data_IF_298988652291
#
_entry.id   IF_298988652291
#
_cell.length_a   1.000
_cell.length_b   1.000
_cell.length_c   1.000
_cell.angle_alpha   90.00
_cell.angle_beta   90.00
_cell.angle_gamma   90.00
#
_symmetry.space_group_name_H-M   'P 1'
#
loop_
_entity.id
_entity.type
_entity.pdbx_description
1 polymer ?
#
# COMPACT_ATOMS: atom_id res chain seq x y z
N UNK A 1 -5.15 21.51 33.74
CA UNK A 1 -3.63 22.11 33.81
C UNK A 1 -2.78 21.44 32.75
N UNK A 2 -2.10 22.00 32.04
CA UNK A 2 -1.14 21.45 31.46
C UNK A 2 0.18 21.38 31.91
N UNK A 3 0.67 19.98 31.69
CA UNK A 3 2.08 19.48 32.43
C UNK A 3 3.10 21.03 31.51
N UNK A 4 4.12 21.74 32.16
CA UNK A 4 4.86 22.36 31.82
C UNK A 4 5.58 21.93 30.54
N UNK A 5 6.13 20.91 30.32
CA UNK A 5 6.68 19.57 29.32
C UNK A 5 5.62 19.89 28.25
N UNK A 6 4.18 20.05 28.57
CA UNK A 6 3.66 20.18 27.18
C UNK A 6 3.23 21.77 26.28
N UNK A 7 3.71 22.56 27.31
CA UNK A 7 3.39 24.16 26.99
C UNK A 7 4.36 23.93 25.67
N UNK A 8 3.78 25.19 24.44
CA UNK A 8 4.70 25.12 22.89
C UNK A 8 4.49 23.77 22.83
N UNK A 9 4.21 22.69 22.50
CA UNK A 9 4.44 21.88 21.92
C UNK A 9 3.20 22.03 20.71
N UNK A 10 4.07 21.58 19.00
CA UNK A 10 2.83 21.48 18.32
C UNK A 10 2.27 20.03 18.42
N UNK A 11 1.07 19.58 18.26
CA UNK A 11 0.40 18.89 17.84
C UNK A 11 -0.05 18.46 16.25
N UNK A 12 0.52 17.18 15.63
CA UNK A 12 0.46 17.51 14.36
C UNK A 12 -1.12 15.93 14.34
N UNK A 13 -1.70 16.00 13.38
CA UNK A 13 -3.14 15.09 13.39
C UNK A 13 -2.50 14.21 12.16
N UNK A 14 -3.08 12.90 12.53
CA UNK A 14 -3.43 11.58 11.60
C UNK A 14 -3.50 11.95 10.59
N UNK A 15 -4.44 12.60 10.31
CA UNK A 15 -5.03 12.97 8.60
C UNK A 15 -3.88 14.38 7.97
N UNK A 16 -3.04 15.26 8.75
CA UNK A 16 -2.19 16.25 8.16
C UNK A 16 -0.79 15.49 8.48
N UNK A 17 -0.47 14.58 8.86
CA UNK A 17 0.68 13.29 7.96
C UNK A 17 0.77 12.64 7.24
N UNK A 18 -0.51 12.09 6.63
CA UNK A 18 -1.43 11.77 5.68
C UNK A 18 -1.47 12.35 4.69
N UNK A 19 -1.81 13.58 4.55
CA UNK A 19 -1.48 14.82 3.48
C UNK A 19 -0.15 14.87 2.98
N UNK A 20 0.25 15.63 4.19
CA UNK A 20 2.25 15.60 4.00
C UNK A 20 2.79 14.16 3.33
N UNK A 21 2.80 13.18 3.42
CA UNK A 21 3.07 12.05 3.08
C UNK A 21 2.62 12.16 1.42
N UNK A 22 1.40 12.08 1.31
CA UNK A 22 0.77 12.32 -0.12
C UNK A 22 1.70 13.24 -1.01
N UNK A 23 1.43 14.19 -0.01
CA UNK A 23 2.40 15.33 -1.07
C UNK A 23 3.85 15.39 -1.24
N UNK A 24 5.02 14.36 -0.27
CA UNK A 24 6.13 13.84 -0.38
C UNK A 24 6.02 12.60 -1.54
N UNK A 25 5.45 11.98 -1.99
CA UNK A 25 5.02 10.99 -2.99
C UNK A 25 4.86 11.64 -3.96
N UNK A 26 4.12 12.67 -4.45
CA UNK A 26 4.12 13.41 -5.46
C UNK A 26 5.35 14.48 -5.66
N UNK A 27 6.54 14.71 -5.13
CA UNK A 27 7.42 15.11 -5.09
C UNK A 27 8.50 14.19 -6.13
N UNK A 28 8.26 12.99 -5.54
CA UNK A 28 9.12 11.90 -6.68
C UNK A 28 8.76 12.07 -8.09
N UNK A 29 9.30 11.73 -9.03
CA UNK A 29 8.74 12.08 -11.04
C UNK A 29 8.53 10.65 -10.70
N UNK A 30 8.59 9.34 -9.74
CA UNK A 30 8.21 8.13 -10.04
C UNK A 30 6.72 7.56 -9.75
N UNK A 31 6.33 8.59 -8.73
CA UNK A 31 4.54 8.54 -8.53
C UNK A 31 3.58 9.12 -9.62
N UNK A 32 3.04 8.26 -10.08
CA UNK A 32 2.25 8.73 -11.27
C UNK A 32 0.70 8.72 -10.97
N UNK A 33 -0.30 9.30 -11.84
CA UNK A 33 -1.78 9.47 -11.42
C UNK A 33 -1.93 9.72 -10.24
N UNK A 34 -3.75 9.49 -9.56
CA UNK A 34 -3.41 10.12 -8.09
C UNK A 34 -2.87 9.37 -7.28
N UNK A 35 -2.79 9.94 -5.91
CA UNK A 35 -1.96 9.50 -4.88
C UNK A 35 -2.87 9.60 -3.56
N UNK A 36 -2.72 8.90 -3.39
CA UNK A 36 -4.10 8.25 -1.28
C UNK A 36 -2.73 8.02 -0.60
N UNK A 37 -3.21 9.12 0.67
CA UNK A 37 -2.20 8.90 1.51
C UNK A 37 -2.81 8.52 3.06
N UNK A 38 -2.68 7.49 3.82
CA UNK A 38 -3.01 7.40 5.20
C UNK A 38 -1.83 7.42 6.36
N UNK A 39 -2.32 7.45 7.53
CA UNK A 39 -1.53 7.37 8.64
C UNK A 39 -1.85 7.45 9.99
N UNK A 40 -1.36 6.99 10.55
CA UNK A 40 -1.64 6.82 12.22
C UNK A 40 -0.65 7.26 13.11
N UNK A 41 -0.72 8.02 14.04
CA UNK A 41 0.50 9.02 15.21
C UNK A 41 -0.05 7.77 15.85
N UNK A 42 1.04 7.54 16.67
CA UNK A 42 0.99 7.21 18.66
C UNK A 42 2.12 7.71 18.98
N UNK A 43 2.11 8.65 19.69
CA UNK A 43 3.39 9.67 20.76
C UNK A 43 3.78 10.30 19.37
N UNK A 44 5.68 10.02 19.70
CA UNK A 44 6.66 10.66 18.65
C UNK A 44 6.60 9.70 17.11
N UNK A 45 5.94 8.86 16.97
CA UNK A 45 5.47 7.80 15.96
C UNK A 45 5.01 7.52 15.23
N UNK A 46 5.14 7.90 13.48
CA UNK A 46 3.84 7.43 12.64
C UNK A 46 4.26 6.46 11.85
N UNK A 47 2.98 6.08 11.53
CA UNK A 47 2.95 5.01 10.63
C UNK A 47 1.76 4.99 9.18
N UNK A 48 2.93 5.45 7.86
CA UNK A 48 2.40 6.08 6.50
C UNK A 48 2.45 4.75 5.83
N UNK A 49 1.05 4.94 4.99
CA UNK A 49 0.82 3.79 3.73
C UNK A 49 0.33 4.90 2.80
N UNK A 50 0.95 5.04 1.76
CA UNK A 50 0.69 5.33 0.18
C UNK A 50 0.15 4.47 -0.77
N UNK A 51 -0.76 4.87 -1.10
CA UNK A 51 -1.16 4.45 -2.81
C UNK A 51 -0.98 5.11 -4.09
N UNK A 52 0.08 4.76 -4.99
CA UNK A 52 0.25 5.52 -5.98
C UNK A 52 0.25 4.56 -7.36
N UNK A 53 0.41 5.24 -8.33
CA UNK A 53 0.87 4.56 -9.93
C UNK A 53 3.06 4.40 -9.91
N UNK A 54 3.10 3.57 -10.49
CA UNK A 54 4.38 3.79 -10.84
C UNK A 54 4.52 3.28 -12.34
N UNK A 55 5.28 4.21 -13.09
CA UNK A 55 5.42 4.05 -14.90
C UNK A 55 6.19 2.91 -15.05
N UNK A 56 5.69 2.73 -16.08
CA UNK A 56 6.06 0.96 -16.56
C UNK A 56 6.28 1.51 -18.57
N UNK A 57 7.47 1.14 -19.15
CA UNK A 57 8.50 -0.21 -18.00
C UNK A 57 9.68 0.68 -17.48
N UNK A 58 9.94 0.03 -16.10
CA UNK A 58 11.23 0.65 -15.48
C UNK A 58 11.11 -0.68 -14.28
N UNK A 59 12.56 -0.48 -13.46
CA UNK A 59 12.72 -1.38 -12.11
C UNK A 59 11.78 -0.96 -11.03
N UNK A 60 10.90 -1.47 -10.90
CA UNK A 60 9.40 -1.32 -9.92
C UNK A 60 10.02 -1.58 -8.57
N UNK A 61 11.19 -2.12 -8.48
CA UNK A 61 11.46 -2.39 -7.02
C UNK A 61 12.31 -1.19 -6.75
N UNK A 62 13.05 -1.08 -7.15
CA UNK A 62 14.33 0.28 -6.81
C UNK A 62 13.32 1.34 -7.10
N UNK A 63 12.52 1.71 -8.02
CA UNK A 63 11.33 3.05 -7.74
C UNK A 63 10.59 2.84 -7.18
N UNK A 64 10.10 2.11 -6.30
CA UNK A 64 9.06 2.14 -4.96
C UNK A 64 9.88 1.94 -3.91
N UNK A 65 11.62 1.81 -3.88
CA UNK A 65 12.11 1.49 -2.86
C UNK A 65 12.64 3.27 -2.56
N UNK A 66 13.01 3.94 -4.20
CA UNK A 66 13.32 5.32 -3.89
C UNK A 66 12.09 6.06 -3.29
N UNK A 67 10.34 6.12 -3.77
CA UNK A 67 9.80 7.15 -3.25
C UNK A 67 9.15 6.69 -1.95
N UNK A 68 9.63 5.04 -1.32
CA UNK A 68 9.50 4.90 -0.25
C UNK A 68 10.21 5.20 1.19
N UNK A 69 11.62 5.43 0.50
CA UNK A 69 12.38 6.42 1.45
C UNK A 69 12.16 7.76 1.25
N UNK A 70 12.12 8.26 0.49
CA UNK A 70 11.71 9.89 -0.07
C UNK A 70 9.95 9.93 0.83
N UNK A 71 9.48 9.36 0.84
CA UNK A 71 8.20 9.56 1.21
C UNK A 71 8.69 9.80 3.15
N UNK A 72 8.94 8.79 3.63
CA UNK A 72 9.62 8.41 5.21
C UNK A 72 10.47 9.85 5.35
N UNK A 73 11.20 9.78 4.55
CA UNK A 73 12.42 10.80 5.07
C UNK A 73 11.80 12.60 5.47
N UNK A 74 10.92 12.81 4.55
CA UNK A 74 10.18 14.13 4.08
C UNK A 74 9.45 14.20 4.91
N UNK A 75 8.80 13.24 5.53
CA UNK A 75 7.20 13.58 6.17
C UNK A 75 8.17 13.68 7.44
N UNK A 76 8.70 12.64 8.28
CA UNK A 76 9.91 12.92 8.88
C UNK A 76 10.17 14.47 9.42
N UNK A 77 11.20 14.79 8.36
CA UNK A 77 11.60 16.23 8.31
C UNK A 77 10.37 17.13 8.55
N UNK A 78 9.23 16.93 8.15
CA UNK A 78 8.39 18.12 8.12
C UNK A 78 7.03 18.24 9.28
N UNK A 79 7.15 17.04 10.01
CA UNK A 79 6.04 16.86 11.41
C UNK A 79 6.96 16.45 12.24
N UNK A 80 8.34 16.40 12.30
CA UNK A 80 9.69 16.27 13.53
C UNK A 80 9.06 14.94 14.05
N UNK A 81 8.27 13.84 13.38
CA UNK A 81 7.63 12.56 14.02
C UNK A 81 8.85 11.56 13.64
N UNK A 82 8.80 10.25 13.97
CA UNK A 82 9.91 9.47 13.99
C UNK A 82 8.83 8.43 12.53
N UNK A 83 9.21 8.62 11.03
CA UNK A 83 8.15 7.90 10.04
C UNK A 83 8.76 6.51 10.44
N UNK A 84 8.30 5.47 10.37
CA UNK A 84 8.30 4.20 10.24
C UNK A 84 8.65 4.14 8.81
N UNK A 85 9.45 2.88 8.15
CA UNK A 85 9.22 3.09 6.49
C UNK A 85 8.23 2.80 6.00
N UNK A 86 7.62 3.30 4.95
CA UNK A 86 6.52 4.13 4.67
C UNK A 86 5.84 2.71 4.30
N UNK A 87 4.60 2.12 3.63
CA UNK A 87 4.10 1.17 3.23
C UNK A 87 3.53 1.55 1.89
N UNK A 88 4.49 1.05 0.84
CA UNK A 88 3.87 1.51 -0.70
C UNK A 88 2.93 0.61 -1.26
N UNK A 89 1.56 0.81 -1.79
CA UNK A 89 0.99 0.22 -2.23
C UNK A 89 0.62 0.70 -3.85
N UNK A 90 1.20 0.03 -4.65
CA UNK A 90 1.14 0.27 -6.45
C UNK A 90 -0.63 0.01 -6.78
N UNK A 91 -0.80 0.75 -7.13
CA UNK A 91 -2.04 0.80 -7.69
C UNK A 91 -2.72 0.34 -9.14
N UNK A 92 -1.45 0.68 -9.95
CA UNK A 92 -1.47 1.27 -11.09
C UNK A 92 0.15 1.29 -11.51
N UNK A 93 0.12 0.44 -13.06
CA UNK A 93 1.15 0.84 -13.75
C UNK A 93 0.39 1.55 -14.66
N UNK A 94 1.72 2.86 -15.36
CA UNK A 94 1.68 3.67 -16.39
C UNK A 94 2.20 3.65 -17.43
N UNK A 95 2.09 3.08 -18.27
CA UNK A 95 2.77 2.97 -19.95
C UNK A 95 2.91 4.55 -20.32
N UNK A 96 4.28 5.24 -21.10
CA UNK A 96 4.31 5.93 -21.57
C UNK A 96 3.03 5.98 -22.78
N UNK A 97 2.30 7.17 -22.05
CA UNK A 97 1.34 7.24 -23.73
C UNK A 97 2.16 8.40 -24.74
N UNK A 98 2.59 7.37 -26.11
CA UNK A 98 3.29 7.81 -26.98
C UNK A 98 1.89 9.01 -27.60
N UNK A 99 2.47 9.92 -27.33
CA UNK A 99 1.46 11.30 -27.85
C UNK A 99 2.64 11.44 -28.71
N UNK A 100 3.11 11.91 -29.43
CA UNK A 100 4.34 12.37 -30.77
C UNK A 100 4.91 11.67 -31.70
N UNK A 101 3.93 10.84 -32.42
CA UNK A 101 5.31 10.89 -33.50
C UNK A 101 5.49 12.02 -34.09
N UNK A 102 7.21 12.20 -33.82
CA UNK A 102 7.64 13.77 -34.49
C UNK A 102 8.58 14.49 -33.77
N UNK A 103 9.68 13.78 -32.95
CA UNK A 103 10.46 14.75 -32.92
C UNK A 103 11.86 13.65 -31.53
N UNK A 104 12.84 13.18 -32.72
CA UNK A 104 14.36 12.84 -31.76
C UNK A 104 14.79 11.64 -30.94
N UNK A 105 15.14 10.90 -31.89
CA UNK A 105 16.13 10.17 -30.94
C UNK A 105 16.04 8.72 -30.13
N UNK A 106 15.39 7.81 -30.57
CA UNK A 106 15.15 6.81 -29.63
C UNK A 106 16.93 6.43 -28.61
N UNK A 107 16.65 6.36 -27.59
CA UNK A 107 17.31 5.59 -27.02
C UNK A 107 16.57 4.32 -26.32
N UNK A 108 16.81 3.32 -27.49
CA UNK A 108 16.28 1.96 -27.27
C UNK A 108 16.98 1.20 -25.94
N UNK A 109 16.50 1.53 -24.71
CA UNK A 109 16.72 0.78 -23.67
C UNK A 109 16.53 -0.30 -23.55
N UNK A 110 17.18 -1.17 -24.50
CA UNK A 110 17.17 -3.14 -24.93
C UNK A 110 17.47 -3.28 -23.10
N UNK A 111 16.33 -3.90 -22.64
CA UNK A 111 15.92 -4.83 -21.41
C UNK A 111 16.65 -6.17 -21.97
N UNK A 112 18.11 -6.53 -21.63
CA UNK A 112 18.61 -8.01 -22.02
C UNK A 112 17.14 -8.74 -20.70
N UNK A 113 16.36 -8.94 -21.28
CA UNK A 113 15.45 -10.06 -20.15
C UNK A 113 16.05 -11.80 -20.12
N UNK A 114 17.21 -11.64 -19.59
CA UNK A 114 17.84 -13.25 -19.53
C UNK A 114 16.84 -13.92 -17.99
N UNK A 115 16.14 -14.14 -18.84
CA UNK A 115 15.31 -15.24 -17.53
C UNK A 115 15.38 -16.65 -18.61
N UNK A 116 15.91 -17.35 -17.51
CA UNK A 116 16.00 -18.61 -18.22
C UNK A 116 14.53 -19.74 -18.32
N UNK A 117 15.00 -20.35 -19.36
CA UNK A 117 13.68 -21.21 -19.94
C UNK A 117 13.17 -22.29 -18.73
N UNK A 118 13.06 -22.07 -17.75
CA UNK A 118 12.02 -23.12 -16.91
C UNK A 118 10.90 -22.87 -17.39
N UNK A 119 10.97 -24.90 -18.19
CA UNK A 119 9.63 -25.54 -18.66
C UNK A 119 9.19 -25.64 -17.41
N UNK A 120 8.28 -25.67 -16.79
CA UNK A 120 8.02 -26.12 -14.87
C UNK A 120 6.06 -25.57 -15.39
N UNK A 121 5.40 -26.75 -15.62
CA UNK A 121 4.23 -26.52 -14.84
C UNK A 121 3.09 -25.36 -14.62
N UNK A 122 2.80 -24.89 -15.45
CA UNK A 122 1.49 -23.81 -15.51
C UNK A 122 0.54 -23.94 -14.19
N UNK A 123 0.97 -23.29 -13.31
CA UNK A 123 0.31 -22.78 -12.02
C UNK A 123 -0.92 -21.98 -12.19
N UNK A 124 -2.09 -22.54 -12.52
CA UNK A 124 -3.38 -21.19 -12.45
C UNK A 124 -3.39 -20.00 -10.80
N UNK A 125 -3.29 -19.06 -11.97
CA UNK A 125 -2.61 -17.57 -10.83
C UNK A 125 -4.15 -16.69 -10.55
N UNK A 126 -4.97 -17.76 -9.64
CA UNK A 126 -5.98 -17.29 -8.95
C UNK A 126 -5.73 -16.89 -7.28
N UNK A 127 -4.85 -16.40 -7.30
CA UNK A 127 -4.32 -15.34 -5.48
C UNK A 127 -5.25 -14.53 -5.26
N UNK A 128 -5.99 -13.79 -6.23
CA UNK A 128 -7.12 -12.80 -5.95
C UNK A 128 -8.71 -13.09 -6.34
N UNK A 129 -8.81 -13.74 -5.03
CA UNK A 129 -10.46 -13.95 -4.81
C UNK A 129 -10.66 -15.14 -3.54
N UNK A 130 -9.18 -14.90 -2.43
CA UNK A 130 -10.23 -15.81 -1.20
C UNK A 130 -10.89 -15.28 -0.48
N UNK A 131 -12.63 -14.89 -1.14
CA UNK A 131 -13.77 -14.66 -0.75
C UNK A 131 -13.68 -15.29 0.47
N UNK A 132 -13.43 -14.84 2.10
CA UNK A 132 -13.27 -15.52 2.79
C UNK A 132 -14.64 -16.73 3.28
N UNK A 133 -14.21 -17.87 3.07
CA UNK A 133 -15.28 -18.92 2.97
C UNK A 133 -14.69 -19.50 4.49
N UNK A 134 -13.88 -18.45 5.04
CA UNK A 134 -14.32 -19.71 6.78
C UNK A 134 -15.62 -18.44 7.73
N UNK A 135 -16.26 -17.67 7.16
CA UNK A 135 -17.57 -17.12 7.60
C UNK A 135 -18.54 -18.23 7.66
N UNK A 136 -18.47 -19.13 5.77
CA UNK A 136 -19.70 -19.67 6.24
C UNK A 136 -20.13 -20.58 6.55
N UNK A 137 -18.55 -21.21 6.47
CA UNK A 137 -18.53 -22.97 7.41
C UNK A 137 -18.78 -22.60 8.88
N UNK A 138 -18.28 -21.18 9.64
CA UNK A 138 -18.65 -20.96 11.14
C UNK A 138 -20.15 -20.70 11.36
N UNK A 139 -20.95 -20.30 10.55
CA UNK A 139 -22.46 -19.98 10.47
C UNK A 139 -22.98 -21.23 10.06
N UNK A 140 -23.01 -22.27 9.26
CA UNK A 140 -23.60 -23.70 8.76
C UNK A 140 -23.43 -24.46 10.65
N UNK A 141 -22.47 -24.55 10.89
CA UNK A 141 -21.50 -25.26 12.48
C UNK A 141 -22.13 -24.61 13.28
N UNK A 142 -22.54 -23.47 13.57
CA UNK A 142 -23.45 -22.73 14.72
C UNK A 142 -24.92 -22.86 14.62
N UNK A 143 -25.85 -23.14 13.22
CA UNK A 143 -26.77 -23.49 12.74
C UNK A 143 -26.89 -24.71 13.39
N UNK A 144 -26.21 -25.90 12.99
CA UNK A 144 -26.01 -27.43 13.53
C UNK A 144 -26.28 -27.58 14.67
N UNK A 145 -25.59 -26.91 15.48
CA UNK A 145 -25.54 -27.09 17.11
C UNK A 145 -27.16 -26.96 18.00
N UNK A 146 -27.32 -25.41 17.30
CA UNK A 146 -28.43 -24.88 17.98
C UNK A 146 -29.92 -26.30 17.60
N UNK A 147 -29.68 -26.68 16.16
CA UNK A 147 -30.68 -27.79 15.99
C UNK A 147 -30.61 -29.02 17.06
N UNK A 148 -29.50 -29.11 17.46
CA UNK A 148 -29.81 -30.44 18.10
C UNK A 148 -29.97 -30.19 19.50
N UNK A 149 -29.57 -28.89 20.06
CA UNK A 149 -30.31 -28.59 21.42
C UNK A 149 -31.59 -28.47 21.58
N UNK A 150 -32.28 -28.42 20.15
CA UNK A 150 -33.51 -28.54 20.67
C UNK A 150 -34.25 -29.60 20.36
N UNK A 151 -33.55 -30.61 19.47
CA UNK A 151 -34.03 -32.32 19.80
C UNK A 151 -34.18 -32.87 20.80
N UNK A 152 -33.25 -32.94 21.45
CA UNK A 152 -33.10 -33.07 22.86
C UNK A 152 -33.75 -32.65 23.77
N UNK A 153 -34.73 -31.47 24.55
CA UNK A 153 -35.21 -30.99 24.49
C UNK A 153 -36.80 -31.62 24.64
N UNK A 154 -37.06 -31.79 23.32
CA UNK A 154 -38.31 -32.74 22.84
C UNK A 154 -38.62 -33.85 22.65
N UNK A 155 -37.42 -34.72 23.33
CA UNK A 155 -37.57 -36.45 23.48
C UNK A 155 -37.56 -36.81 24.74
N UNK A 156 -37.77 -35.81 25.90
CA UNK A 156 -38.18 -36.06 27.57
C UNK A 156 -39.71 -35.73 27.66
#
# INVERSE_FOLDING_TARGET
>A
MIPAAARGTTTVSARAVAKIAQQAATETPNAVGTVRGTATVRGQRAEVSVRLGLPWPADLGRRAGEVQRHVASRTGELTGLSVRMARLRVARLQRPTGTGAGAGAGATVVFETTAPAARGRRVPRRWWSARPAPVVVTALLGAAAAGLLTADMASV
#
